data_IF_060216083993
#
_entry.id   IF_060216083993
#
_cell.length_a   1.000
_cell.length_b   1.000
_cell.length_c   1.000
_cell.angle_alpha   90.00
_cell.angle_beta   90.00
_cell.angle_gamma   90.00
#
_symmetry.space_group_name_H-M   'P 1'
#
loop_
_entity.id
_entity.type
_entity.pdbx_description
1 polymer ?
#
# COMPACT_ATOMS: atom_id res chain seq x y z
N UNK A 1 19.09 34.55 12.41
CA UNK A 1 20.07 33.53 12.23
C UNK A 1 18.89 32.39 12.40
N UNK A 2 18.45 32.23 11.03
CA UNK A 2 17.12 31.21 10.09
C UNK A 2 17.75 30.10 9.78
N UNK A 3 16.81 28.73 10.05
CA UNK A 3 17.30 27.49 10.56
C UNK A 3 16.92 27.48 8.74
N UNK A 4 17.58 26.76 7.90
CA UNK A 4 17.16 26.41 6.89
C UNK A 4 16.88 24.75 7.03
N UNK A 5 15.86 24.11 7.53
CA UNK A 5 14.75 22.94 6.62
C UNK A 5 15.52 21.98 6.10
N UNK A 6 16.85 21.61 5.67
CA UNK A 6 16.82 20.65 4.59
C UNK A 6 16.34 19.58 4.77
N UNK A 7 15.53 19.10 3.60
CA UNK A 7 14.68 18.36 3.14
C UNK A 7 15.49 16.89 3.10
N UNK A 8 14.92 16.54 4.27
CA UNK A 8 15.86 15.13 4.64
C UNK A 8 15.01 13.37 4.32
N UNK A 9 15.19 12.67 3.34
CA UNK A 9 14.58 11.33 3.84
C UNK A 9 15.23 10.16 4.16
N UNK A 10 14.76 9.14 4.44
CA UNK A 10 15.47 8.12 5.38
C UNK A 10 15.07 6.79 5.01
N UNK A 11 15.73 6.16 3.71
CA UNK A 11 15.05 5.20 2.94
C UNK A 11 14.72 4.13 3.81
N UNK A 12 15.60 3.72 4.74
CA UNK A 12 14.72 2.62 6.08
C UNK A 12 13.22 3.18 6.31
N UNK A 13 13.12 4.16 6.44
CA UNK A 13 11.19 4.71 7.16
C UNK A 13 10.55 4.38 5.74
N UNK A 14 10.55 4.83 4.26
CA UNK A 14 10.20 4.48 3.60
C UNK A 14 10.07 2.57 3.18
N UNK A 15 11.19 1.94 3.26
CA UNK A 15 10.85 0.87 2.70
C UNK A 15 9.98 0.21 4.27
N UNK A 16 10.46 0.19 5.57
CA UNK A 16 9.32 0.37 6.78
C UNK A 16 7.83 0.87 6.39
N UNK A 17 7.72 1.84 6.00
CA UNK A 17 6.37 2.47 5.33
C UNK A 17 5.85 1.85 4.43
N UNK A 18 6.42 1.00 3.18
CA UNK A 18 6.36 0.35 2.10
C UNK A 18 5.39 -1.06 2.95
N UNK A 19 6.11 -1.68 3.48
CA UNK A 19 5.80 -3.12 4.45
C UNK A 19 4.72 -2.96 5.42
N UNK A 20 4.47 -1.53 5.73
CA UNK A 20 2.72 -1.58 6.19
C UNK A 20 1.91 -1.63 5.37
N UNK A 21 2.19 -0.35 4.18
CA UNK A 21 0.93 -0.31 3.06
C UNK A 21 1.09 -2.01 2.84
N UNK A 22 1.78 -2.46 2.46
CA UNK A 22 2.13 -3.94 1.94
C UNK A 22 0.90 -5.18 2.37
N UNK A 23 1.18 -4.96 3.86
CA UNK A 23 0.48 -6.02 4.62
C UNK A 23 -1.11 -4.99 4.93
N UNK A 24 -1.42 -3.91 4.64
CA UNK A 24 -2.88 -3.21 4.57
C UNK A 24 -3.72 -4.15 3.21
N UNK A 25 -3.04 -3.97 2.28
CA UNK A 25 -2.97 -4.12 0.65
C UNK A 25 -3.28 -5.65 0.99
N UNK A 26 -2.67 -6.79 1.34
CA UNK A 26 -2.83 -7.75 2.05
C UNK A 26 -4.29 -8.60 3.08
N UNK A 27 -4.64 -7.43 3.78
CA UNK A 27 -5.68 -7.65 5.14
C UNK A 27 -6.90 -7.24 3.76
N UNK A 28 -6.90 -6.01 3.01
CA UNK A 28 -8.12 -6.26 2.31
C UNK A 28 -8.15 -7.04 1.51
N UNK A 29 -7.33 -7.80 1.17
CA UNK A 29 -7.27 -9.02 -0.24
C UNK A 29 -8.07 -10.09 0.80
N UNK A 30 -7.31 -10.25 1.98
CA UNK A 30 -8.02 -11.47 2.86
C UNK A 30 -9.49 -11.13 2.95
N UNK A 31 -9.90 -10.19 3.23
CA UNK A 31 -11.42 -9.48 3.59
C UNK A 31 -11.92 -9.64 2.69
N UNK A 32 -12.11 -9.62 1.13
CA UNK A 32 -12.04 -9.67 0.19
C UNK A 32 -12.58 -10.89 0.00
N UNK A 33 -11.97 -11.87 -0.23
CA UNK A 33 -11.78 -13.71 -0.01
C UNK A 33 -12.53 -14.29 1.12
N UNK A 34 -12.65 -13.23 2.30
CA UNK A 34 -13.41 -13.69 3.30
C UNK A 34 -15.14 -13.23 2.67
N UNK A 35 -15.17 -12.21 2.36
CA UNK A 35 -16.52 -11.90 2.06
C UNK A 35 -17.04 -13.30 0.73
N UNK A 36 -16.45 -12.91 -0.03
CA UNK A 36 -16.79 -14.19 -0.99
C UNK A 36 -17.12 -15.54 -1.04
N UNK A 37 -16.35 -16.39 -0.17
CA UNK A 37 -16.51 -17.64 0.68
C UNK A 37 -17.64 -17.49 1.73
N UNK A 38 -18.13 -16.23 2.16
CA UNK A 38 -18.79 -16.58 3.56
C UNK A 38 -20.15 -15.24 3.83
N UNK A 39 -19.79 -14.45 2.60
CA UNK A 39 -20.92 -13.36 2.61
C UNK A 39 -22.12 -14.00 1.67
N UNK A 40 -22.17 -14.65 0.78
CA UNK A 40 -23.16 -15.41 0.69
C UNK A 40 -24.32 -16.04 1.17
N UNK A 41 -25.77 -15.60 0.73
CA UNK A 41 -26.84 -16.08 1.66
C UNK A 41 -27.37 -17.41 1.16
N UNK A 42 -27.33 -17.30 -0.68
CA UNK A 42 -27.67 -18.45 -1.75
C UNK A 42 -29.05 -17.69 -2.45
N UNK A 43 -29.33 -18.57 -3.08
CA UNK A 43 -30.30 -17.75 -4.19
C UNK A 43 -31.32 -18.24 -3.67
N UNK A 44 -32.35 -17.67 -3.40
CA UNK A 44 -33.88 -17.82 -2.55
C UNK A 44 -35.03 -17.27 -3.57
N UNK A 45 -36.18 -18.20 -4.17
CA UNK A 45 -36.72 -17.49 -4.50
C UNK A 45 -38.27 -17.44 -3.92
N UNK A 46 -39.08 -16.49 -3.68
CA UNK A 46 -40.76 -15.89 -3.36
C UNK A 46 -40.32 -14.58 -3.21
N UNK A 47 -41.46 -14.04 -2.15
CA UNK A 47 -41.67 -12.35 -1.87
C UNK A 47 -42.13 -12.78 -0.46
N UNK A 48 -41.47 -11.35 -0.13
CA UNK A 48 -42.08 -10.94 1.36
C UNK A 48 -40.42 -9.86 1.63
N UNK A 49 -40.49 -9.54 3.05
CA UNK A 49 -39.91 -8.77 3.79
C UNK A 49 -38.32 -9.27 4.03
N UNK A 50 -37.84 -10.94 3.93
CA UNK A 50 -37.22 -11.51 4.02
C UNK A 50 -36.14 -11.44 2.79
N UNK A 51 -36.86 -11.77 1.77
CA UNK A 51 -36.34 -11.48 0.55
C UNK A 51 -35.69 -10.03 -0.11
N UNK A 52 -36.12 -9.46 0.45
CA UNK A 52 -36.18 -7.79 0.45
C UNK A 52 -34.48 -7.52 0.97
N UNK A 53 -34.34 -8.10 2.42
CA UNK A 53 -33.57 -7.85 2.83
C UNK A 53 -32.15 -9.05 2.45
N UNK A 54 -32.78 -9.86 1.88
CA UNK A 54 -31.44 -11.09 0.98
C UNK A 54 -30.90 -9.97 -0.06
N UNK A 55 -31.66 -9.22 -1.13
CA UNK A 55 -31.04 -8.65 -1.37
C UNK A 55 -30.40 -7.14 -1.12
N UNK A 56 -31.43 -6.52 -0.05
CA UNK A 56 -30.16 -5.83 0.35
C UNK A 56 -28.75 -6.12 1.09
N UNK A 57 -28.45 -7.35 0.97
CA UNK A 57 -27.53 -8.14 2.00
C UNK A 57 -26.39 -7.92 0.38
N UNK A 58 -26.98 -8.92 -0.65
CA UNK A 58 -26.09 -8.90 -1.69
C UNK A 58 -25.88 -7.67 -2.55
N UNK A 59 -26.22 -6.27 -2.43
CA UNK A 59 -25.69 -5.01 -2.44
C UNK A 59 -24.94 -4.49 -2.07
N UNK A 60 -25.04 -4.49 -0.53
CA UNK A 60 -24.04 -4.40 0.34
C UNK A 60 -23.07 -5.32 0.27
N UNK A 61 -22.85 -6.06 0.40
CA UNK A 61 -21.96 -7.38 -0.15
C UNK A 61 -20.73 -7.34 -1.23
N UNK A 62 -21.57 -6.96 -2.69
CA UNK A 62 -20.71 -6.31 -3.85
C UNK A 62 -20.38 -5.31 -3.37
N UNK A 63 -20.86 -3.80 -3.19
CA UNK A 63 -20.88 -2.52 -2.60
C UNK A 63 -18.86 -2.71 -1.50
N UNK A 64 -19.05 -3.72 -0.76
CA UNK A 64 -17.91 -4.06 0.04
C UNK A 64 -16.57 -4.27 -0.62
N UNK A 65 -17.09 -5.32 -1.36
CA UNK A 65 -16.05 -6.12 -2.55
C UNK A 65 -15.57 -5.31 -3.46
N UNK A 66 -16.28 -4.16 -4.01
CA UNK A 66 -15.59 -3.23 -4.59
C UNK A 66 -14.27 -2.39 -4.02
N UNK A 67 -14.89 -2.16 -2.94
CA UNK A 67 -14.41 -0.97 -2.12
C UNK A 67 -12.75 -1.99 -1.79
N UNK A 68 -12.89 -2.86 -1.28
CA UNK A 68 -11.98 -3.77 -0.45
C UNK A 68 -10.82 -4.42 -1.92
N UNK A 69 -11.37 -4.38 -3.69
CA UNK A 69 -10.72 -4.54 -4.39
C UNK A 69 -9.59 -2.95 -4.79
N UNK A 70 -10.24 -2.21 -4.74
CA UNK A 70 -9.84 -0.78 -4.94
C UNK A 70 -8.34 -0.44 -3.70
N UNK A 71 -9.39 -0.68 -2.47
CA UNK A 71 -7.98 -0.63 -1.43
C UNK A 71 -7.27 -1.87 -1.85
N UNK A 72 -7.33 -2.83 -1.79
CA UNK A 72 -6.10 -3.96 -2.31
C UNK A 72 -5.33 -3.36 -3.17
N UNK A 73 -5.95 -2.87 -4.72
CA UNK A 73 -5.32 -2.09 -5.63
C UNK A 73 -4.10 -1.01 -5.13
N UNK A 74 -4.90 -0.57 -4.96
CA UNK A 74 -4.30 1.26 -4.18
C UNK A 74 -3.06 0.91 -3.35
N UNK A 75 -3.23 0.42 -2.62
CA UNK A 75 -2.34 0.31 -1.82
C UNK A 75 -0.98 -0.87 -1.91
N UNK A 76 -1.37 -2.01 -3.14
CA UNK A 76 -0.54 -2.68 -3.19
C UNK A 76 0.92 -2.19 -4.57
N UNK A 77 0.17 -1.09 -5.18
CA UNK A 77 0.71 -0.12 -5.93
C UNK A 77 1.29 1.23 -4.92
N UNK A 78 1.18 1.66 -4.32
CA UNK A 78 1.64 2.36 -3.45
C UNK A 78 3.03 1.69 -2.46
N UNK A 79 2.77 0.87 -2.21
CA UNK A 79 3.99 -0.14 -1.65
C UNK A 79 5.01 -0.31 -2.21
N UNK A 80 4.85 -0.31 -3.39
CA UNK A 80 5.17 -0.80 -4.89
C UNK A 80 6.00 0.53 -4.71
N UNK A 81 5.81 2.01 -4.75
CA UNK A 81 6.29 2.94 -5.53
C UNK A 81 7.09 3.71 -3.92
N UNK A 82 6.83 3.76 -2.89
CA UNK A 82 7.53 3.48 -1.78
C UNK A 82 8.32 3.21 -1.42
N UNK A 83 8.35 1.82 -1.89
CA UNK A 83 9.96 0.67 -2.55
C UNK A 83 10.80 1.18 -3.14
N UNK A 84 10.63 2.04 -4.51
CA UNK A 84 11.31 2.17 -5.56
C UNK A 84 11.97 3.72 -4.79
N UNK A 85 10.71 4.92 -4.49
CA UNK A 85 11.71 5.49 -4.06
C UNK A 85 12.38 5.41 -2.75
N UNK A 86 12.33 4.07 -2.11
CA UNK A 86 13.52 4.63 -1.32
C UNK A 86 15.24 4.36 -1.85
N UNK A 87 14.94 2.93 -2.88
CA UNK A 87 15.96 2.44 -3.87
C UNK A 87 16.41 4.07 -4.41
N UNK A 88 15.75 4.55 -4.95
CA UNK A 88 16.13 5.99 -5.68
C UNK A 88 16.83 7.01 -4.51
N UNK A 89 16.44 7.11 -3.20
CA UNK A 89 17.42 7.42 -2.25
C UNK A 89 18.50 7.08 -1.48
N UNK A 90 18.58 5.70 -1.89
CA UNK A 90 19.56 4.94 -1.31
C UNK A 90 20.78 5.08 -3.01
N UNK A 91 20.47 5.19 -3.95
CA UNK A 91 20.97 5.66 -5.18
C UNK A 91 22.27 6.90 -5.34
N UNK A 92 21.01 8.07 -4.80
CA UNK A 92 21.43 8.80 -5.07
C UNK A 92 21.84 9.40 -4.03
N UNK A 93 21.57 9.12 -2.60
CA UNK A 93 22.96 9.62 -1.56
C UNK A 93 24.45 8.97 -2.20
N UNK A 94 24.27 7.92 -2.41
CA UNK A 94 25.79 6.80 -2.54
C UNK A 94 26.18 7.51 -4.22
N UNK A 95 25.48 7.80 -5.26
CA UNK A 95 26.19 9.08 -6.05
C UNK A 95 26.87 9.87 -5.40
N UNK A 96 26.00 10.71 -4.70
CA UNK A 96 26.67 12.22 -3.82
C UNK A 96 27.85 11.94 -3.44
N UNK A 97 27.60 11.01 -2.64
CA UNK A 97 29.31 10.33 -1.80
C UNK A 97 30.21 10.13 -2.60
N UNK A 98 29.75 9.12 -3.81
CA UNK A 98 31.68 8.94 -5.01
C UNK A 98 31.50 10.15 -5.28
N UNK A 99 30.51 10.81 -5.39
CA UNK A 99 31.13 12.29 -6.27
C UNK A 99 31.99 13.27 -4.96
N UNK A 100 31.92 13.34 -4.33
CA UNK A 100 32.63 13.65 -3.21
C UNK A 100 33.44 12.99 -2.79
N UNK A 101 33.98 11.74 -2.57
CA UNK A 101 34.95 10.85 -2.43
C UNK A 101 36.07 11.09 -3.84
N UNK A 102 35.24 11.43 -4.81
CA UNK A 102 36.15 11.43 -6.21
C UNK A 102 37.29 13.22 -6.00
N UNK A 103 36.69 13.98 -5.41
CA UNK A 103 37.24 15.12 -5.33
C UNK A 103 38.05 15.49 -4.19
N UNK A 104 38.30 14.38 -3.34
CA UNK A 104 39.31 14.18 -2.83
C UNK A 104 40.77 13.79 -2.86
N UNK A 105 41.93 13.95 -2.68
CA UNK A 105 43.00 13.87 -3.20
C UNK A 105 43.14 12.33 -2.71
N UNK A 106 43.79 11.85 -4.02
CA UNK A 106 44.34 9.88 -3.49
C UNK A 106 44.88 9.72 -1.74
N UNK A 107 44.36 9.60 -0.92
CA UNK A 107 44.59 9.03 0.85
C UNK A 107 46.12 8.30 0.29
N UNK A 108 47.55 9.13 1.12
CA UNK A 108 48.25 8.51 0.80
C UNK A 108 48.54 7.24 1.78
N UNK A 109 48.53 5.86 1.47
CA UNK A 109 49.23 4.83 2.22
C UNK A 109 50.68 4.74 2.50
#
# INVERSE_FOLDING_TARGET
MGWDVAFQVRPDDLDGYSRQVGRAADDAHQAQEYLKRHGSMGALDGQGLFLYAIGLHAQAMEGAKEVLTRLHTLLSASAVELAKSAAYYRTTDRAQASGLDATYPPSKR
#
